data_IF_038927730264
#
_entry.id   IF_038927730264
#
_cell.length_a   1.000
_cell.length_b   1.000
_cell.length_c   1.000
_cell.angle_alpha   90.00
_cell.angle_beta   90.00
_cell.angle_gamma   90.00
#
_symmetry.space_group_name_H-M   'P 1'
#
loop_
_entity.id
_entity.type
_entity.pdbx_description
1 polymer ?
#
# COMPACT_ATOMS: atom_id res chain seq x y z
N UNK A 1 5.21 21.77 -5.72
CA UNK A 1 4.21 21.52 -6.86
C UNK A 1 3.36 20.57 -6.18
N UNK A 2 1.58 21.18 -6.89
CA UNK A 2 0.78 19.92 -5.90
C UNK A 2 0.94 18.90 -6.35
N UNK A 3 0.69 18.10 -5.51
CA UNK A 3 0.93 16.30 -5.58
C UNK A 3 -0.35 15.64 -6.33
N UNK A 4 -1.56 16.50 -6.57
CA UNK A 4 -2.96 16.48 -6.78
C UNK A 4 -3.05 16.51 -8.40
N UNK A 5 -2.09 17.27 -9.04
CA UNK A 5 -2.01 18.18 -10.14
C UNK A 5 -0.64 16.89 -10.99
N UNK A 6 -0.57 16.43 -10.23
CA UNK A 6 0.94 15.43 -10.95
C UNK A 6 0.12 13.76 -11.06
N UNK A 7 1.24 13.22 -11.89
CA UNK A 7 0.69 11.86 -12.28
C UNK A 7 1.96 11.29 -11.27
N UNK A 8 1.63 10.65 -10.08
CA UNK A 8 2.98 10.14 -9.09
C UNK A 8 3.01 8.77 -9.29
N UNK A 9 4.48 8.59 -9.46
CA UNK A 9 5.01 7.36 -9.67
C UNK A 9 4.75 6.74 -8.43
N UNK A 10 3.93 5.44 -8.18
CA UNK A 10 4.02 4.51 -6.66
C UNK A 10 4.60 3.16 -6.99
N UNK A 11 4.74 2.91 -5.47
CA UNK A 11 5.09 1.35 -5.89
C UNK A 11 4.74 0.75 -4.42
N UNK A 12 3.58 -0.36 -4.85
CA UNK A 12 2.96 -1.48 -3.25
C UNK A 12 3.06 -2.55 -3.24
N UNK A 13 3.33 -3.17 -2.04
CA UNK A 13 3.62 -4.56 -2.07
C UNK A 13 2.52 -5.29 -1.35
N UNK A 14 2.59 -6.22 -1.71
CA UNK A 14 1.72 -7.38 -1.82
C UNK A 14 1.97 -8.45 -0.91
N UNK A 15 1.78 -7.97 1.06
CA UNK A 15 2.53 -8.85 1.87
C UNK A 15 1.54 -9.96 2.29
N UNK A 16 1.80 -11.11 2.07
CA UNK A 16 0.77 -12.04 2.83
C UNK A 16 1.27 -13.04 3.77
N UNK A 17 0.26 -13.18 4.61
CA UNK A 17 1.08 -14.20 5.65
C UNK A 17 -0.55 -15.27 6.20
N UNK A 18 -0.50 -16.48 5.99
CA UNK A 18 -1.73 -17.16 6.29
C UNK A 18 -3.06 -16.85 5.66
N UNK A 19 -3.45 -16.15 4.44
CA UNK A 19 -4.52 -16.09 4.17
C UNK A 19 -5.00 -14.27 4.35
N UNK A 20 -3.74 -13.50 5.14
CA UNK A 20 -4.49 -12.17 5.36
C UNK A 20 -3.26 -11.58 4.89
N UNK A 21 -3.56 -10.16 4.33
CA UNK A 21 -2.80 -8.93 3.68
C UNK A 21 -2.75 -7.84 4.93
N UNK A 22 -1.46 -7.82 4.36
CA UNK A 22 -0.85 -6.52 5.16
C UNK A 22 -1.07 -5.15 4.54
N UNK A 23 -1.81 -4.60 5.36
CA UNK A 23 -2.74 -3.28 5.18
C UNK A 23 -2.37 -2.20 5.80
N UNK A 24 -2.56 -0.88 5.61
CA UNK A 24 -2.55 0.28 6.66
C UNK A 24 -4.39 0.95 6.26
N UNK A 25 -4.83 1.30 7.10
CA UNK A 25 -6.20 1.71 7.41
C UNK A 25 -6.28 3.29 6.57
N UNK A 26 -7.56 3.74 6.09
CA UNK A 26 -7.44 5.37 5.53
C UNK A 26 -9.01 5.66 5.84
N UNK A 27 -9.13 7.01 5.74
CA UNK A 27 -10.16 7.67 5.45
C UNK A 27 -10.49 8.16 5.13
N UNK A 28 -11.55 8.54 4.22
CA UNK A 28 -12.05 9.70 3.32
C UNK A 28 -13.37 10.27 3.96
N UNK A 29 -13.04 11.47 4.50
CA UNK A 29 -13.88 12.15 4.94
C UNK A 29 -14.98 12.97 3.89
N UNK A 30 -14.80 12.82 2.82
CA UNK A 30 -16.11 13.39 2.10
C UNK A 30 -16.73 12.70 1.97
N UNK A 31 -16.49 10.93 1.70
CA UNK A 31 -17.19 10.17 1.36
C UNK A 31 -17.82 9.49 2.87
N UNK A 32 -16.54 10.18 3.54
CA UNK A 32 -17.03 9.03 5.04
C UNK A 32 -17.40 7.61 4.96
N UNK A 33 -15.93 7.61 4.42
CA UNK A 33 -15.50 5.65 4.20
C UNK A 33 -14.47 5.46 4.95
N UNK A 34 -14.08 4.21 5.20
CA UNK A 34 -12.90 3.83 5.67
C UNK A 34 -12.20 2.69 4.35
N UNK A 35 -11.48 2.47 4.39
CA UNK A 35 -10.76 2.17 2.87
C UNK A 35 -9.03 1.45 3.72
N UNK A 36 -8.62 0.49 2.91
CA UNK A 36 -7.33 -0.10 3.22
C UNK A 36 -6.40 -0.54 1.93
N UNK A 37 -5.19 0.23 2.66
CA UNK A 37 -4.38 0.04 1.04
C UNK A 37 -3.00 -0.66 1.15
N UNK A 38 -2.38 -1.04 0.45
CA UNK A 38 -1.03 -2.11 0.77
C UNK A 38 0.09 -1.13 1.13
N UNK A 39 0.99 -1.49 2.01
CA UNK A 39 2.27 -0.62 2.00
C UNK A 39 3.00 0.31 0.51
N UNK A 40 3.46 0.71 0.96
CA UNK A 40 4.27 1.23 -0.11
C UNK A 40 4.31 2.42 -0.58
N UNK A 41 4.64 3.66 -1.39
CA UNK A 41 5.06 5.30 -1.28
C UNK A 41 5.37 5.40 -3.32
N UNK A 42 5.83 6.74 -2.75
CA UNK A 42 6.42 7.27 -4.13
C UNK A 42 7.58 6.96 -4.36
N UNK A 43 7.88 6.38 -5.54
CA UNK A 43 8.98 6.29 -5.76
C UNK A 43 9.84 7.45 -6.22
N UNK A 44 11.28 7.55 -5.93
CA UNK A 44 11.77 9.22 -6.19
C UNK A 44 12.80 8.66 -7.03
N UNK A 45 13.62 9.66 -7.66
CA UNK A 45 14.29 10.26 -9.18
C UNK A 45 15.17 9.47 -8.80
N UNK A 46 15.88 8.41 -10.05
CA UNK A 46 16.95 7.61 -10.02
C UNK A 46 16.65 6.27 -8.97
N UNK A 47 15.73 6.20 -7.97
CA UNK A 47 15.46 5.02 -7.83
C UNK A 47 14.40 3.86 -8.54
N UNK A 48 15.04 2.69 -8.38
CA UNK A 48 14.26 1.77 -9.21
C UNK A 48 12.72 1.16 -8.32
N UNK A 49 11.97 0.96 -9.05
CA UNK A 49 10.52 0.55 -8.19
C UNK A 49 10.73 -0.42 -7.17
N UNK A 50 11.49 -1.62 -7.16
CA UNK A 50 11.53 -2.47 -6.33
C UNK A 50 12.71 -1.60 -5.20
N UNK A 51 13.59 -1.19 -5.08
CA UNK A 51 14.49 -0.27 -4.48
C UNK A 51 13.34 0.54 -3.50
N UNK A 52 12.42 1.13 -4.03
CA UNK A 52 11.69 2.09 -3.69
C UNK A 52 11.16 1.37 -2.39
N UNK A 53 10.06 0.23 -2.72
CA UNK A 53 9.51 -0.92 -2.07
C UNK A 53 9.61 -1.38 -0.88
N UNK A 54 11.42 -1.64 -0.72
CA UNK A 54 12.66 -1.62 0.09
C UNK A 54 12.64 -0.98 1.09
N UNK A 55 13.01 0.52 0.57
CA UNK A 55 13.09 1.77 1.03
C UNK A 55 11.33 2.40 2.01
N UNK A 56 10.10 2.01 1.35
CA UNK A 56 8.90 2.67 2.26
C UNK A 56 8.75 1.81 3.38
N UNK A 57 8.93 0.43 3.51
CA UNK A 57 8.62 -0.92 4.32
C UNK A 57 9.56 -0.32 5.95
N UNK A 58 10.89 0.28 4.88
CA UNK A 58 11.87 0.30 6.24
C UNK A 58 11.71 1.77 7.25
N UNK A 59 10.82 2.65 6.14
CA UNK A 59 10.54 4.21 6.81
C UNK A 59 8.81 4.02 7.75
N UNK A 60 8.27 3.00 6.98
CA UNK A 60 7.21 3.11 7.28
C UNK A 60 7.05 2.04 8.62
N UNK A 61 7.50 0.49 8.77
CA UNK A 61 7.15 -0.21 9.67
C UNK A 61 8.64 -0.62 10.09
N UNK A 62 9.97 -0.52 9.58
CA UNK A 62 11.39 -0.41 10.08
C UNK A 62 11.65 -1.66 10.04
N UNK A 63 10.96 -2.34 9.18
CA UNK A 63 11.27 -4.01 8.97
C UNK A 63 11.89 -4.00 7.32
N UNK A 64 13.04 -4.73 7.21
CA UNK A 64 13.37 -5.49 5.59
C UNK A 64 12.72 -6.07 5.30
N UNK A 65 12.26 -6.45 3.61
CA UNK A 65 11.24 -7.10 3.35
C UNK A 65 12.48 -7.85 2.02
N UNK A 66 11.94 -9.01 1.51
CA UNK A 66 12.05 -9.18 0.66
C UNK A 66 10.80 -9.53 -0.84
N UNK A 67 11.35 -8.33 -1.81
CA UNK A 67 11.05 -8.00 -2.88
C UNK A 67 10.91 -9.26 -3.64
N UNK A 68 9.62 -10.06 -4.40
CA UNK A 68 9.93 -11.14 -4.95
C UNK A 68 9.28 -11.15 -6.43
N UNK A 69 7.98 -11.23 -6.86
CA UNK A 69 7.36 -11.02 -7.89
C UNK A 69 7.28 -9.91 -8.52
N UNK A 70 7.52 -9.46 -9.55
CA UNK A 70 6.77 -8.14 -10.05
C UNK A 70 5.66 -8.69 -10.74
N UNK A 71 4.22 -8.06 -10.43
CA UNK A 71 3.21 -8.33 -10.56
C UNK A 71 2.43 -7.59 -11.60
N UNK A 72 2.43 -6.30 -11.84
CA UNK A 72 1.98 -5.41 -13.13
C UNK A 72 1.92 -3.97 -12.41
N UNK A 73 1.41 -3.37 -13.73
CA UNK A 73 1.19 -1.43 -13.14
C UNK A 73 0.24 -1.46 -13.73
N UNK A 74 -0.17 -0.71 -12.71
CA UNK A 74 -1.79 -0.04 -13.11
C UNK A 74 -1.76 1.68 -12.88
N UNK A 75 -2.47 2.44 -13.91
CA UNK A 75 -2.84 3.40 -13.58
C UNK A 75 -4.29 3.69 -12.89
N UNK A 76 -4.15 4.84 -11.97
CA UNK A 76 -5.34 4.76 -10.85
C UNK A 76 -5.47 6.18 -11.23
N UNK A 77 -7.00 6.39 -11.30
CA UNK A 77 -7.24 8.08 -11.61
C UNK A 77 -8.70 8.13 -10.32
N UNK A 78 -8.27 8.79 -9.35
CA UNK A 78 -9.53 8.65 -8.19
C UNK A 78 -9.75 10.16 -7.66
N UNK A 79 -10.51 9.96 -6.54
CA UNK A 79 -10.91 11.23 -5.75
C UNK A 79 -10.53 11.10 -4.11
N UNK A 80 -9.93 11.85 -3.73
CA UNK A 80 -9.90 11.67 -2.14
C UNK A 80 -9.96 13.00 -1.61
N UNK A 81 -10.67 13.08 -0.98
CA UNK A 81 -11.41 14.17 -0.29
C UNK A 81 -11.55 15.29 -0.87
N UNK A 82 -11.76 15.18 -1.76
CA UNK A 82 -12.64 15.78 -2.82
C UNK A 82 -11.68 16.17 -4.13
N UNK A 83 -10.26 15.91 -3.64
CA UNK A 83 -9.41 16.16 -5.06
C UNK A 83 -9.17 15.21 -5.85
N UNK A 84 -8.60 15.20 -7.04
CA UNK A 84 -8.44 14.69 -7.91
C UNK A 84 -6.97 14.26 -8.09
N UNK A 85 -6.66 12.45 -8.12
CA UNK A 85 -5.61 12.35 -7.92
C UNK A 85 -5.13 11.12 -9.20
N UNK A 86 -3.95 11.28 -9.43
CA UNK A 86 -3.42 10.26 -10.56
C UNK A 86 -2.31 9.71 -10.25
N UNK A 87 -2.39 8.43 -10.04
CA UNK A 87 -1.10 7.51 -9.89
C UNK A 87 -0.65 6.62 -11.03
N UNK A 88 0.49 6.19 -10.90
CA UNK A 88 1.36 4.67 -11.71
C UNK A 88 1.49 4.10 -11.05
N UNK A 89 1.36 2.67 -10.62
CA UNK A 89 1.63 2.14 -9.78
C UNK A 89 2.23 0.92 -9.85
N UNK A 90 3.52 0.66 -9.62
CA UNK A 90 3.80 -0.63 -9.74
C UNK A 90 3.28 -1.76 -8.45
N UNK A 91 3.10 -2.76 -8.69
CA UNK A 91 2.77 -4.37 -7.55
C UNK A 91 4.02 -5.18 -7.69
N UNK A 92 4.11 -5.00 -6.58
CA UNK A 92 5.43 -6.74 -6.51
C UNK A 92 4.75 -7.32 -5.17
N UNK A 93 4.89 -8.65 -5.25
CA UNK A 93 4.65 -9.41 -3.96
C UNK A 93 6.08 -9.40 -2.99
N UNK A 94 5.79 -9.59 -1.68
CA UNK A 94 6.99 -8.97 -0.77
C UNK A 94 6.84 -9.85 0.61
N UNK A 95 7.97 -10.16 1.09
CA UNK A 95 7.76 -11.35 2.15
C UNK A 95 8.52 -10.20 3.19
N UNK A 96 7.77 -10.54 4.11
CA UNK A 96 8.65 -10.23 5.88
C UNK A 96 9.52 -11.54 6.42
N UNK A 97 10.64 -11.28 6.91
CA UNK A 97 11.11 -12.57 7.69
C UNK A 97 10.03 -12.76 8.57
N UNK A 98 10.19 -14.36 9.10
CA UNK A 98 9.35 -15.09 9.88
C UNK A 98 9.80 -14.56 11.23
N UNK A 99 10.87 -14.12 11.56
CA UNK A 99 10.74 -13.16 12.88
C UNK A 99 10.77 -12.10 12.82
N UNK A 100 10.01 -11.29 11.97
CA UNK A 100 9.71 -9.73 12.14
C UNK A 100 8.18 -10.04 12.14
N UNK A 101 7.74 -10.77 12.58
CA UNK A 101 6.21 -10.41 11.97
C UNK A 101 5.65 -10.14 13.98
N UNK A 102 4.89 -9.80 13.22
CA UNK A 102 3.80 -8.86 14.34
C UNK A 102 2.37 -8.68 13.95
N UNK A 103 1.49 -9.16 14.85
CA UNK A 103 0.22 -8.80 15.11
C UNK A 103 -0.26 -7.41 14.49
N UNK A 104 0.65 -6.40 14.59
CA UNK A 104 0.43 -5.09 14.04
C UNK A 104 1.78 -4.25 13.92
N UNK A 105 1.67 -3.46 13.07
CA UNK A 105 3.10 -2.31 13.31
C UNK A 105 2.63 -0.92 13.43
N UNK A 106 3.16 0.03 14.05
CA UNK A 106 3.50 1.16 14.09
C UNK A 106 3.54 1.76 13.18
N UNK A 107 3.08 2.53 12.28
CA UNK A 107 3.58 3.43 10.98
C UNK A 107 3.63 4.79 11.50
N UNK A 108 5.16 5.41 11.30
CA UNK A 108 5.23 6.67 10.61
C UNK A 108 5.09 7.15 9.33
N UNK A 109 3.80 8.06 9.25
CA UNK A 109 3.97 8.38 8.00
C UNK A 109 3.54 9.79 8.30
N UNK A 110 4.21 10.49 7.48
CA UNK A 110 4.49 12.19 7.44
C UNK A 110 4.43 12.78 8.62
N UNK A 111 4.80 12.17 10.20
CA UNK A 111 4.53 12.82 11.52
C UNK A 111 3.16 12.05 12.24
N UNK A 112 2.57 11.58 11.26
CA UNK A 112 1.27 10.75 11.66
C UNK A 112 1.06 9.44 11.96
N UNK A 113 0.67 9.18 13.10
CA UNK A 113 0.91 7.68 13.70
C UNK A 113 -0.16 7.05 13.30
N UNK A 114 0.04 6.23 12.69
CA UNK A 114 -0.93 5.08 11.41
C UNK A 114 -0.62 3.32 12.17
N UNK A 115 -1.08 2.66 11.79
CA UNK A 115 -1.36 1.25 12.09
C UNK A 115 -1.26 0.66 10.46
N UNK A 116 -0.68 -0.67 10.36
CA UNK A 116 -0.70 -1.71 9.41
C UNK A 116 -0.96 -2.93 10.23
N UNK A 117 -1.96 -3.20 9.49
CA UNK A 117 -2.62 -4.61 10.17
C UNK A 117 -2.69 -5.53 9.11
N UNK A 118 -2.89 -6.97 9.40
CA UNK A 118 -2.82 -7.94 8.65
C UNK A 118 -4.78 -8.20 8.66
N UNK A 119 -5.22 -8.35 7.35
CA UNK A 119 -7.14 -8.25 7.31
C UNK A 119 -6.89 -9.51 6.48
N UNK A 120 -7.97 -10.39 6.60
CA UNK A 120 -8.52 -11.49 5.76
C UNK A 120 -8.81 -11.66 4.47
N UNK A 121 -7.81 -11.92 3.88
CA UNK A 121 -7.96 -12.03 2.35
C UNK A 121 -9.69 -11.95 1.95
N UNK A 122 -10.14 -12.64 2.30
CA UNK A 122 -11.68 -12.64 2.06
C UNK A 122 -12.46 -11.96 2.29
N UNK A 123 -12.12 -10.88 3.17
CA UNK A 123 -12.98 -9.71 3.71
C UNK A 123 -13.29 -8.89 2.46
N UNK A 124 -11.94 -8.72 1.54
CA UNK A 124 -11.50 -7.98 0.27
C UNK A 124 -12.41 -7.83 -0.72
N UNK A 125 -12.48 -9.83 -0.90
CA UNK A 125 -13.05 -10.47 -1.95
C UNK A 125 -14.43 -10.82 -1.98
N UNK A 126 -15.31 -10.14 -0.35
CA UNK A 126 -16.89 -10.18 -0.66
C UNK A 126 -16.78 -9.28 -0.36
N UNK A 127 -15.81 -7.59 -0.74
CA UNK A 127 -16.61 -6.28 -0.15
C UNK A 127 -17.24 -6.26 0.79
N UNK A 128 -16.94 -7.09 2.07
CA UNK A 128 -16.99 -6.61 3.16
C UNK A 128 -15.94 -5.19 3.81
N UNK A 129 -14.46 -5.33 3.17
CA UNK A 129 -13.77 -4.25 3.77
C UNK A 129 -13.25 -3.59 2.15
N UNK A 130 -12.88 -2.74 1.85
CA UNK A 130 -12.18 -1.97 0.74
C UNK A 130 -11.01 -1.95 0.72
N UNK A 131 -10.25 -2.43 -0.04
CA UNK A 131 -8.72 -1.78 -0.32
C UNK A 131 -8.84 -1.09 -1.90
N UNK A 132 -8.25 0.04 -1.45
CA UNK A 132 -7.60 0.68 -2.92
C UNK A 132 -6.09 0.43 -3.48
N UNK A 133 -5.62 0.52 -4.44
CA UNK A 133 -6.53 0.66 -5.98
C UNK A 133 -7.29 -1.10 -5.91
N UNK A 134 -8.19 -1.13 -6.61
CA UNK A 134 -9.16 -2.10 -6.37
C UNK A 134 -8.36 -3.69 -7.36
N UNK A 135 -7.85 -2.81 -7.75
CA UNK A 135 -6.69 -4.14 -9.37
C UNK A 135 -5.64 -4.74 -8.01
N UNK A 136 -6.03 -4.34 -6.35
CA UNK A 136 -4.98 -5.13 -5.66
C UNK A 136 -5.86 -6.42 -5.69
N UNK A 137 -7.14 -6.36 -5.97
CA UNK A 137 -7.46 -8.01 -5.69
C UNK A 137 -7.27 -8.98 -7.09
N UNK A 138 -6.91 -8.72 -8.06
CA UNK A 138 -6.33 -9.33 -8.88
C UNK A 138 -5.09 -10.04 -8.52
N UNK A 139 -4.46 -10.01 -7.64
CA UNK A 139 -3.41 -10.19 -6.72
C UNK A 139 -3.35 -10.80 -5.52
N UNK A 140 -4.61 -10.86 -4.93
CA UNK A 140 -4.44 -11.76 -3.50
C UNK A 140 -5.75 -12.53 -3.45
#
# INVERSE_FOLDING_TARGET
MDKFKEIRPIVLGIAKNNNRLLVSEGYDKVKDSTFYRCLGGGIEFQEKSYEALKREFLEEIGKEISVKDFLGVSENIFTFEGKKAHELIFFYSAELKEEDYQEEYVMDEDGKVNKAVWIDINEFKSNKSIVYPTEVLKYI
#
